data_IF_059945227089
#
_entry.id   IF_059945227089
#
_cell.length_a   1.000
_cell.length_b   1.000
_cell.length_c   1.000
_cell.angle_alpha   90.00
_cell.angle_beta   90.00
_cell.angle_gamma   90.00
#
_symmetry.space_group_name_H-M   'P 1'
#
loop_
_entity.id
_entity.type
_entity.pdbx_description
1 polymer ?
#
# COMPACT_ATOMS: atom_id res chain seq x y z
N UNK A 1 -34.18 -10.70 -52.78
CA UNK A 1 -33.62 -9.34 -52.24
C UNK A 1 -35.17 -8.66 -51.09
N UNK A 2 -34.46 -9.16 -49.76
CA UNK A 2 -33.38 -8.14 -48.84
C UNK A 2 -33.28 -8.98 -48.15
N UNK A 3 -31.97 -9.25 -47.93
CA UNK A 3 -31.14 -9.44 -46.35
C UNK A 3 -31.68 -8.42 -45.71
N UNK A 4 -32.34 -8.56 -45.05
CA UNK A 4 -31.98 -7.53 -43.40
C UNK A 4 -30.94 -7.74 -42.74
N UNK A 5 -29.69 -7.04 -42.83
CA UNK A 5 -28.47 -6.85 -42.02
C UNK A 5 -28.66 -7.32 -40.61
N UNK A 6 -28.18 -8.44 -40.25
CA UNK A 6 -28.11 -8.13 -38.96
C UNK A 6 -27.37 -7.08 -38.08
N UNK A 7 -27.94 -6.04 -37.66
CA UNK A 7 -27.25 -5.30 -36.90
C UNK A 7 -26.73 -6.18 -35.63
N UNK A 8 -25.08 -6.36 -35.85
CA UNK A 8 -24.25 -7.13 -34.62
C UNK A 8 -24.68 -6.20 -33.23
N UNK A 9 -25.04 -7.14 -32.73
CA UNK A 9 -25.93 -6.34 -30.99
C UNK A 9 -24.75 -7.22 -30.24
N UNK A 10 -24.33 -5.79 -29.75
CA UNK A 10 -23.10 -6.07 -28.47
C UNK A 10 -23.19 -7.48 -27.76
N UNK A 11 -22.00 -8.11 -27.65
CA UNK A 11 -22.35 -9.29 -26.98
C UNK A 11 -22.41 -8.65 -25.76
N UNK A 12 -23.40 -9.22 -24.95
CA UNK A 12 -23.97 -8.78 -23.29
C UNK A 12 -22.95 -9.70 -22.13
N UNK A 13 -22.82 -11.23 -22.28
CA UNK A 13 -21.28 -11.45 -21.55
C UNK A 13 -20.04 -11.28 -21.13
N UNK A 14 -19.44 -10.65 -22.45
CA UNK A 14 -18.48 -9.62 -22.68
C UNK A 14 -18.44 -8.35 -22.12
N UNK A 15 -19.69 -7.91 -22.29
CA UNK A 15 -19.85 -6.42 -21.57
C UNK A 15 -19.93 -6.84 -20.25
N UNK A 16 -20.69 -7.32 -19.63
CA UNK A 16 -20.53 -7.68 -17.99
C UNK A 16 -19.68 -8.07 -17.79
N UNK A 17 -18.47 -8.92 -18.51
CA UNK A 17 -17.11 -8.63 -17.99
C UNK A 17 -16.08 -7.78 -18.15
N UNK A 18 -16.59 -6.74 -18.88
CA UNK A 18 -15.89 -5.39 -19.03
C UNK A 18 -16.78 -4.89 -17.72
N UNK A 19 -17.46 -4.88 -17.40
CA UNK A 19 -18.34 -4.26 -15.88
C UNK A 19 -17.96 -4.80 -14.69
N UNK A 20 -17.55 -5.78 -14.78
CA UNK A 20 -16.93 -6.50 -13.94
C UNK A 20 -15.34 -6.63 -13.33
N UNK A 21 -14.74 -6.25 -14.57
CA UNK A 21 -12.88 -5.62 -14.48
C UNK A 21 -13.22 -4.71 -14.11
N UNK A 22 -13.76 -3.34 -14.68
CA UNK A 22 -13.29 -1.81 -14.48
C UNK A 22 -14.06 -1.36 -12.75
N UNK A 23 -15.15 -2.57 -12.51
CA UNK A 23 -15.21 -2.31 -11.08
C UNK A 23 -14.58 -2.79 -10.11
N UNK A 24 -13.66 -4.11 -10.53
CA UNK A 24 -12.55 -4.51 -9.59
C UNK A 24 -11.66 -3.85 -10.07
N UNK A 25 -10.76 -3.41 -10.54
CA UNK A 25 -9.53 -2.22 -11.13
C UNK A 25 -9.96 -1.12 -9.91
N UNK A 26 -11.81 -0.33 -10.38
CA UNK A 26 -11.66 0.85 -9.66
C UNK A 26 -11.66 0.42 -8.05
N UNK A 27 -11.70 -0.27 -7.68
CA UNK A 27 -11.68 -0.32 -5.35
C UNK A 27 -10.49 -0.87 -5.19
N UNK A 28 -9.72 -1.69 -6.13
CA UNK A 28 -8.89 -1.92 -6.06
C UNK A 28 -7.36 -0.90 -5.90
N UNK A 29 -8.22 -0.16 -7.21
CA UNK A 29 -7.32 0.92 -7.09
C UNK A 29 -6.91 2.23 -5.71
N UNK A 30 -8.68 2.03 -5.59
CA UNK A 30 -9.13 3.14 -4.50
C UNK A 30 -8.54 2.46 -3.24
N UNK A 31 -8.36 1.54 -2.86
CA UNK A 31 -7.57 0.90 -1.61
C UNK A 31 -6.47 1.45 -1.66
N UNK A 32 -5.73 0.45 -2.87
CA UNK A 32 -4.38 0.84 -3.10
C UNK A 32 -3.87 2.16 -3.06
N UNK A 33 -4.42 3.35 -3.52
CA UNK A 33 -4.28 4.60 -3.27
C UNK A 33 -4.53 5.27 -2.08
N UNK A 34 -5.56 4.41 -1.41
CA UNK A 34 -5.34 4.86 0.45
C UNK A 34 -3.98 4.52 1.50
N UNK A 35 -3.54 3.67 0.72
CA UNK A 35 -2.18 2.85 1.58
C UNK A 35 -1.00 3.45 0.56
N UNK A 36 -0.92 3.56 -0.22
CA UNK A 36 0.13 4.78 -1.00
C UNK A 36 0.13 6.49 -0.28
N UNK A 37 -1.34 6.57 -0.31
CA UNK A 37 -1.15 7.92 0.39
C UNK A 37 -1.19 7.88 2.04
N UNK A 38 -1.21 7.04 2.16
CA UNK A 38 -1.04 6.87 4.11
C UNK A 38 0.42 6.94 4.34
N UNK A 39 1.15 6.48 3.57
CA UNK A 39 2.76 6.41 3.22
C UNK A 39 3.06 7.91 2.87
N UNK A 40 2.87 8.65 2.30
CA UNK A 40 3.22 9.86 1.13
C UNK A 40 2.91 11.11 2.20
N UNK A 41 1.27 10.67 2.76
CA UNK A 41 0.65 11.74 3.72
C UNK A 41 0.54 11.13 4.91
N UNK A 42 0.07 11.97 6.01
CA UNK A 42 -0.32 11.84 7.29
C UNK A 42 -1.91 10.75 7.00
N UNK A 43 -2.12 9.95 7.59
CA UNK A 43 -3.43 9.25 7.95
C UNK A 43 -4.30 9.98 7.34
N UNK A 44 -5.10 11.22 8.11
CA UNK A 44 -5.73 12.02 7.56
C UNK A 44 -6.52 12.22 6.62
N UNK A 45 -5.56 11.92 5.16
CA UNK A 45 -5.61 12.72 4.29
C UNK A 45 -5.25 11.51 3.44
N UNK A 46 -5.16 9.61 4.04
CA UNK A 46 -5.72 8.77 3.33
C UNK A 46 -7.33 8.86 3.23
N UNK A 47 -7.84 8.87 4.12
CA UNK A 47 -9.66 9.13 3.57
C UNK A 47 -9.96 10.17 2.57
N UNK A 48 -9.13 11.00 2.45
CA UNK A 48 -9.15 11.80 1.42
C UNK A 48 -9.41 11.57 0.29
N UNK A 49 -8.64 10.26 -0.37
CA UNK A 49 -8.84 9.74 -1.45
C UNK A 49 -10.02 8.79 -1.79
N UNK A 50 -10.82 8.36 -0.60
CA UNK A 50 -11.93 7.63 -0.91
C UNK A 50 -12.99 8.80 -1.23
N UNK A 51 -12.58 9.88 -0.85
CA UNK A 51 -13.97 11.57 -1.21
C UNK A 51 -13.40 11.85 -2.52
N UNK A 52 -12.07 11.71 -3.20
CA UNK A 52 -11.44 11.81 -4.56
C UNK A 52 -11.89 11.01 -5.61
N UNK A 53 -12.02 9.57 -4.90
CA UNK A 53 -12.33 8.48 -5.70
C UNK A 53 -14.22 8.38 -6.22
N UNK A 54 -14.77 9.00 -5.24
CA UNK A 54 -17.01 9.24 -5.29
C UNK A 54 -16.54 10.85 -6.24
N UNK A 55 -15.78 11.77 -6.16
CA UNK A 55 -15.56 12.72 -6.96
C UNK A 55 -15.45 12.78 -8.62
N UNK A 56 -14.65 12.28 -8.47
CA UNK A 56 -14.51 11.78 -9.79
C UNK A 56 -15.02 10.86 -10.74
N UNK A 57 -15.56 9.52 -10.03
CA UNK A 57 -16.57 9.20 -10.44
C UNK A 57 -17.87 9.76 -10.55
N UNK A 58 -18.39 10.60 -9.76
CA UNK A 58 -19.59 11.33 -10.01
C UNK A 58 -18.75 12.64 -11.12
N UNK A 59 -17.90 13.14 -11.29
CA UNK A 59 -17.54 13.99 -12.32
C UNK A 59 -17.50 13.48 -13.72
N UNK A 60 -17.03 11.93 -13.93
CA UNK A 60 -17.26 11.22 -15.28
C UNK A 60 -18.95 10.90 -15.80
N UNK A 61 -19.58 10.62 -14.19
CA UNK A 61 -21.03 10.53 -15.06
C UNK A 61 -21.88 11.73 -15.16
N UNK A 62 -21.62 13.06 -14.68
CA UNK A 62 -22.22 14.05 -14.74
C UNK A 62 -21.70 14.24 -16.41
N UNK A 63 -20.33 14.21 -16.85
CA UNK A 63 -19.71 14.64 -18.16
C UNK A 63 -20.93 13.44 -19.23
N UNK A 64 -20.79 12.47 -18.46
CA UNK A 64 -22.04 11.59 -19.64
C UNK A 64 -23.18 12.35 -19.78
N UNK A 65 -24.12 12.81 -19.19
CA UNK A 65 -25.22 13.63 -18.59
C UNK A 65 -25.13 15.06 -19.73
N UNK A 66 -24.15 15.75 -19.41
CA UNK A 66 -23.85 16.70 -19.63
C UNK A 66 -23.31 17.07 -21.45
N UNK A 67 -22.60 15.85 -22.30
CA UNK A 67 -22.29 15.94 -23.12
C UNK A 67 -22.89 14.90 -23.84
N UNK A 68 -24.03 14.86 -24.21
CA UNK A 68 -25.01 14.06 -24.89
C UNK A 68 -24.54 13.83 -26.34
N UNK A 69 -24.25 14.62 -27.00
CA UNK A 69 -23.36 14.66 -28.55
C UNK A 69 -22.66 13.67 -28.29
N UNK A 70 -21.44 13.67 -27.37
CA UNK A 70 -20.22 13.18 -27.39
C UNK A 70 -20.30 11.60 -26.98
N UNK A 71 -21.55 11.65 -26.31
CA UNK A 71 -21.73 9.79 -25.75
C UNK A 71 -23.52 9.51 -26.58
N UNK A 72 -23.69 9.50 -27.73
CA UNK A 72 -24.48 8.96 -28.58
C UNK A 72 -24.46 7.65 -28.76
N UNK A 73 -25.56 6.70 -28.42
CA UNK A 73 -26.22 5.23 -28.32
C UNK A 73 -25.54 4.55 -28.85
N UNK A 74 -25.19 5.43 -30.18
CA UNK A 74 -24.29 4.08 -31.51
C UNK A 74 -22.91 4.03 -31.24
N UNK A 75 -22.23 5.20 -30.60
CA UNK A 75 -20.81 5.32 -30.14
C UNK A 75 -20.16 4.53 -28.70
N UNK A 76 -21.31 4.10 -27.90
CA UNK A 76 -21.51 3.68 -26.75
C UNK A 76 -20.50 2.41 -26.61
N UNK A 77 -20.39 1.59 -27.31
CA UNK A 77 -19.83 -0.03 -27.18
C UNK A 77 -18.62 0.96 -27.21
N UNK A 78 -17.97 1.71 -27.89
CA UNK A 78 -16.64 2.28 -28.44
C UNK A 78 -16.19 3.25 -27.26
N UNK A 79 -17.15 4.18 -26.47
CA UNK A 79 -17.28 5.23 -25.58
C UNK A 79 -16.20 4.12 -24.35
N UNK A 80 -16.89 3.12 -23.94
CA UNK A 80 -17.12 2.36 -22.67
C UNK A 80 -15.65 2.12 -22.69
N UNK A 81 -15.25 1.27 -24.27
CA UNK A 81 -13.58 0.39 -23.80
C UNK A 81 -12.35 1.65 -23.96
N UNK A 82 -13.01 2.86 -24.73
CA UNK A 82 -12.35 3.63 -24.63
C UNK A 82 -12.01 4.69 -23.06
N UNK A 83 -12.64 4.61 -22.35
CA UNK A 83 -12.60 4.97 -21.01
C UNK A 83 -12.15 4.48 -20.09
N UNK A 84 -12.40 2.68 -20.29
CA UNK A 84 -11.56 2.17 -20.06
C UNK A 84 -9.96 1.89 -19.90
N UNK A 85 -9.48 1.61 -21.20
CA UNK A 85 -8.27 2.05 -21.82
C UNK A 85 -7.97 3.72 -21.28
N UNK A 86 -8.09 4.47 -21.05
CA UNK A 86 -8.31 5.57 -20.80
C UNK A 86 -7.95 5.89 -18.99
N UNK A 87 -8.77 4.90 -18.24
CA UNK A 87 -8.82 4.61 -16.73
C UNK A 87 -7.37 4.10 -16.50
N UNK A 88 -6.90 2.62 -17.64
CA UNK A 88 -5.77 1.84 -17.39
C UNK A 88 -4.78 2.72 -17.59
N UNK A 89 -4.26 3.50 -18.71
CA UNK A 89 -3.45 3.91 -19.06
C UNK A 89 -3.23 5.64 -17.95
N UNK A 90 -4.25 6.20 -17.74
CA UNK A 90 -4.24 7.60 -16.62
C UNK A 90 -3.98 7.07 -15.47
N UNK A 91 -4.59 5.47 -14.40
CA UNK A 91 -3.99 5.02 -13.41
C UNK A 91 -2.81 4.84 -13.25
N UNK A 92 -1.79 4.37 -13.74
CA UNK A 92 -0.01 4.36 -13.19
C UNK A 92 0.59 6.12 -13.29
N UNK A 93 -0.17 6.91 -14.24
CA UNK A 93 0.48 8.18 -14.67
C UNK A 93 0.22 9.27 -13.27
N UNK A 94 -1.39 9.11 -12.65
CA UNK A 94 -1.75 9.26 -11.40
C UNK A 94 -1.02 9.23 -10.24
N UNK A 95 -1.17 8.15 -10.42
CA UNK A 95 0.00 7.36 -9.05
C UNK A 95 1.01 7.82 -9.04
N UNK A 96 2.48 7.79 -10.11
CA UNK A 96 3.49 8.48 -10.33
C UNK A 96 3.91 10.13 -9.88
N UNK A 97 2.60 10.40 -10.46
CA UNK A 97 2.42 12.19 -10.28
C UNK A 97 2.02 12.87 -8.51
N UNK A 98 1.13 11.87 -8.29
CA UNK A 98 0.85 11.82 -6.74
C UNK A 98 2.18 11.41 -5.98
N UNK A 99 3.12 10.15 -6.34
CA UNK A 99 4.35 9.89 -5.53
C UNK A 99 5.03 11.35 -5.99
N UNK A 100 5.08 12.05 -6.78
CA UNK A 100 6.04 12.94 -6.80
C UNK A 100 5.76 14.28 -6.19
N UNK A 101 4.81 14.46 -5.64
CA UNK A 101 3.76 15.91 -5.47
C UNK A 101 4.73 15.97 -3.87
N UNK A 102 5.06 16.60 -3.65
CA UNK A 102 5.20 17.05 -2.00
C UNK A 102 3.91 17.21 -1.00
N UNK A 103 3.39 16.83 -0.28
CA UNK A 103 2.09 17.48 0.58
C UNK A 103 2.93 17.77 1.71
N UNK A 104 3.06 19.07 2.45
CA UNK A 104 3.18 19.62 3.36
C UNK A 104 2.23 20.25 4.13
N UNK A 105 1.83 20.51 5.55
CA UNK A 105 1.00 20.80 6.30
C UNK A 105 0.61 22.30 5.56
N UNK A 106 -0.68 22.82 5.35
CA UNK A 106 -1.62 23.92 4.65
C UNK A 106 -1.43 25.05 5.37
N UNK A 107 0.17 25.84 5.01
CA UNK A 107 0.50 27.03 5.59
C UNK A 107 -0.13 28.29 4.83
N UNK A 108 0.74 27.97 3.70
CA UNK A 108 0.13 28.97 2.59
C UNK A 108 -0.81 28.64 1.01
N UNK A 109 -1.38 29.44 0.69
CA UNK A 109 -1.43 29.29 -0.93
C UNK A 109 -1.26 28.74 -1.75
N UNK A 110 0.16 28.17 -1.55
CA UNK A 110 1.20 26.99 -2.90
C UNK A 110 1.07 25.86 -1.85
N UNK A 111 0.69 25.90 -1.13
CA UNK A 111 0.71 24.44 -0.10
C UNK A 111 -0.79 23.51 -0.05
N UNK A 112 -1.91 24.26 -0.19
CA UNK A 112 -3.27 24.19 -1.18
C UNK A 112 -3.51 24.07 -2.42
N UNK A 113 -2.72 24.78 -2.99
CA UNK A 113 -2.57 24.35 -4.65
C UNK A 113 -1.83 23.00 -5.28
N UNK A 114 -0.58 22.60 -4.29
CA UNK A 114 -0.31 21.27 -4.45
C UNK A 114 -1.48 20.57 -3.71
N UNK A 115 -2.01 20.48 -2.68
CA UNK A 115 -3.20 19.76 -2.04
C UNK A 115 -4.31 19.45 -3.44
N UNK A 116 -4.59 20.53 -4.53
CA UNK A 116 -5.52 20.56 -4.98
C UNK A 116 -5.37 19.78 -6.40
N UNK A 117 -3.75 19.90 -6.59
CA UNK A 117 -3.44 19.26 -7.41
C UNK A 117 -2.96 18.00 -7.59
N UNK A 118 -2.47 17.85 -6.19
CA UNK A 118 -2.52 15.99 -5.86
C UNK A 118 -4.16 15.63 -6.15
N UNK A 119 -4.96 16.20 -5.26
CA UNK A 119 -6.64 15.43 -5.38
C UNK A 119 -6.82 15.62 -6.85
N UNK A 120 -6.75 16.48 -7.91
CA UNK A 120 -7.01 16.20 -9.21
C UNK A 120 -6.68 15.44 -9.91
N UNK A 121 -4.94 15.02 -9.96
CA UNK A 121 -4.91 14.18 -10.44
C UNK A 121 -4.79 12.76 -9.96
N UNK A 122 -5.30 12.39 -9.00
CA UNK A 122 -6.14 11.08 -8.22
C UNK A 122 -7.60 11.12 -9.02
N UNK A 123 -8.05 12.00 -9.18
CA UNK A 123 -9.63 12.29 -9.36
C UNK A 123 -9.62 11.67 -11.02
N UNK A 124 -8.72 11.67 -11.55
CA UNK A 124 -8.83 11.78 -13.07
C UNK A 124 -8.98 10.26 -13.69
N UNK A 125 -8.44 9.24 -13.19
CA UNK A 125 -8.56 7.84 -13.17
C UNK A 125 -9.83 7.94 -12.77
N UNK A 126 -10.50 8.11 -11.72
CA UNK A 126 -12.03 7.71 -11.37
C UNK A 126 -12.81 8.32 -12.40
N UNK A 127 -12.76 9.39 -12.96
CA UNK A 127 -13.78 10.02 -13.40
C UNK A 127 -13.64 9.31 -15.10
N UNK A 128 -12.56 8.75 -15.02
CA UNK A 128 -13.00 7.51 -16.86
C UNK A 128 -13.39 6.86 -16.15
N UNK A 129 -13.31 5.77 -15.09
CA UNK A 129 -13.82 4.91 -14.43
C UNK A 129 -15.11 5.00 -14.68
N UNK A 130 -15.62 6.11 -13.27
CA UNK A 130 -17.03 6.57 -13.62
C UNK A 130 -17.87 6.55 -15.03
N UNK A 131 -17.48 7.36 -16.10
CA UNK A 131 -17.85 7.74 -17.57
C UNK A 131 -18.25 5.83 -18.00
N UNK A 132 -17.05 5.16 -17.34
CA UNK A 132 -17.33 3.76 -18.48
C UNK A 132 -18.22 2.88 -17.47
N UNK A 133 -17.92 3.04 -16.12
CA UNK A 133 -19.73 2.04 -15.69
C UNK A 133 -20.72 3.46 -15.71
N UNK A 134 -20.83 4.20 -15.67
CA UNK A 134 -21.88 4.96 -16.33
C UNK A 134 -22.80 4.64 -17.50
N UNK A 135 -21.98 4.63 -18.75
CA UNK A 135 -22.27 4.26 -20.19
C UNK A 135 -23.00 3.24 -19.74
N UNK A 136 -22.29 1.79 -18.95
CA UNK A 136 -22.68 0.52 -18.99
C UNK A 136 -23.89 0.15 -18.07
N UNK A 137 -23.69 0.90 -17.24
CA UNK A 137 -24.88 0.84 -16.32
C UNK A 137 -26.71 1.75 -17.00
N UNK A 138 -25.85 2.47 -17.57
CA UNK A 138 -27.54 3.49 -18.09
C UNK A 138 -27.45 3.40 -19.37
N UNK A 139 -26.63 3.07 -20.36
CA UNK A 139 -26.59 3.31 -22.24
C UNK A 139 -26.79 2.13 -23.16
N UNK A 140 -25.69 0.77 -22.30
CA UNK A 140 -25.34 -0.38 -23.00
C UNK A 140 -26.77 -0.78 -23.38
N UNK A 141 -28.20 -0.69 -23.30
CA UNK A 141 -29.20 -1.89 -22.97
C UNK A 141 -29.26 -2.92 -22.39
N UNK A 142 -28.58 -3.23 -21.10
CA UNK A 142 -28.01 -4.45 -20.44
C UNK A 142 -29.77 -4.41 -19.14
N UNK A 143 -30.07 -5.13 -18.98
CA UNK A 143 -30.63 -5.66 -17.08
C UNK A 143 -29.98 -5.02 -16.44
N UNK A 144 -30.47 -4.01 -15.86
CA UNK A 144 -29.73 -2.73 -14.76
C UNK A 144 -29.66 -3.72 -13.63
N UNK A 145 -30.53 -4.35 -13.53
CA UNK A 145 -30.08 -5.22 -11.60
C UNK A 145 -29.19 -5.94 -11.80
N UNK A 146 -29.06 -6.74 -13.56
CA UNK A 146 -27.97 -7.66 -13.22
C UNK A 146 -26.39 -6.98 -13.58
N UNK A 147 -26.26 -6.20 -14.47
CA UNK A 147 -25.34 -5.05 -14.52
C UNK A 147 -24.74 -4.69 -13.13
N UNK A 148 -25.75 -4.41 -12.30
CA UNK A 148 -25.62 -3.75 -11.18
C UNK A 148 -24.64 -4.03 -10.41
N UNK A 149 -25.28 -5.80 -10.42
CA UNK A 149 -25.33 -6.93 -9.56
C UNK A 149 -23.71 -7.54 -9.92
N UNK A 150 -23.10 -7.50 -11.26
CA UNK A 150 -22.16 -7.43 -11.37
C UNK A 150 -20.92 -6.49 -11.37
N UNK A 151 -21.50 -5.33 -10.97
CA UNK A 151 -20.78 -4.27 -10.69
C UNK A 151 -19.92 -4.51 -8.97
N UNK A 152 -20.94 -4.84 -8.58
CA UNK A 152 -20.69 -4.93 -6.76
C UNK A 152 -20.09 -6.51 -6.84
N UNK A 153 -20.65 -7.47 -7.57
CA UNK A 153 -19.24 -8.36 -6.89
C UNK A 153 -17.95 -8.03 -7.71
N UNK A 154 -17.75 -6.94 -8.40
CA UNK A 154 -16.17 -6.83 -9.24
C UNK A 154 -15.72 -6.45 -8.43
N UNK A 155 -16.64 -4.97 -7.61
CA UNK A 155 -16.11 -4.52 -6.80
C UNK A 155 -15.78 -4.95 -5.28
N UNK A 156 -16.62 -5.75 -4.28
CA UNK A 156 -16.45 -6.43 -3.38
C UNK A 156 -15.08 -7.84 -3.80
N UNK A 157 -14.66 -8.20 -4.67
CA UNK A 157 -13.65 -9.11 -5.72
C UNK A 157 -12.61 -8.09 -5.15
N UNK A 158 -12.63 -6.64 -5.85
CA UNK A 158 -11.56 -5.89 -5.67
C UNK A 158 -10.76 -5.84 -4.62
N UNK A 159 -11.99 -5.04 -3.32
CA UNK A 159 -11.05 -4.78 -2.20
C UNK A 159 -10.68 -6.35 -1.43
N UNK A 160 -11.13 -7.55 -1.42
CA UNK A 160 -10.94 -8.49 -0.96
C UNK A 160 -9.42 -9.56 -1.81
N UNK A 161 -9.38 -8.99 -3.37
CA UNK A 161 -7.98 -9.10 -3.99
C UNK A 161 -6.74 -8.51 -3.65
N UNK A 162 -6.98 -7.48 -3.24
CA UNK A 162 -6.10 -6.46 -2.51
C UNK A 162 -5.00 -7.07 -1.72
N UNK A 163 -5.34 -7.87 -0.71
CA UNK A 163 -4.92 -7.92 0.58
C UNK A 163 -3.80 -8.78 0.35
N UNK A 164 -4.13 -10.53 -0.42
CA UNK A 164 -3.35 -11.14 -1.09
C UNK A 164 -2.46 -10.52 -2.33
N UNK A 165 -2.63 -9.72 -2.44
CA UNK A 165 -1.84 -8.64 -3.52
C UNK A 165 -1.00 -8.27 -2.82
N UNK A 166 -1.32 -7.30 -1.92
CA UNK A 166 -0.17 -6.75 -0.93
C UNK A 166 0.95 -7.66 -0.42
N UNK A 167 0.89 -9.09 0.23
CA UNK A 167 1.20 -10.12 0.86
C UNK A 167 2.24 -9.99 -0.14
N UNK A 168 2.41 -10.11 -1.52
CA UNK A 168 3.08 -10.36 -2.76
C UNK A 168 3.90 -9.20 -3.66
N UNK A 169 3.26 -8.16 -3.33
CA UNK A 169 3.60 -6.72 -4.72
C UNK A 169 3.32 -5.62 -3.48
N UNK A 170 4.57 -4.67 -3.39
CA UNK A 170 4.46 -3.73 -3.12
C UNK A 170 3.61 -2.59 -3.47
N UNK A 171 2.77 -1.82 -2.91
CA UNK A 171 1.28 -1.23 -3.45
C UNK A 171 1.28 -0.16 -4.37
N UNK A 172 2.47 0.31 -4.58
CA UNK A 172 2.86 0.95 -5.71
C UNK A 172 2.91 -0.61 -7.77
N UNK A 173 3.26 -1.50 -7.05
CA UNK A 173 3.12 -2.55 -8.08
C UNK A 173 1.73 -3.08 -8.40
N UNK A 174 1.12 -3.27 -6.83
CA UNK A 174 -0.14 -3.85 -7.12
C UNK A 174 -1.12 -2.85 -8.27
N UNK A 175 -1.03 -1.03 -7.86
CA UNK A 175 -1.83 -0.73 -8.65
C UNK A 175 -0.91 -0.45 -9.78
N UNK A 176 0.08 -0.97 -10.25
CA UNK A 176 0.31 -1.44 -11.56
C UNK A 176 -0.53 -2.68 -12.57
N UNK A 177 -0.67 -4.01 -11.74
CA UNK A 177 -1.50 -5.05 -12.02
C UNK A 177 -3.19 -4.32 -12.13
N UNK A 178 -4.23 -3.57 -11.14
CA UNK A 178 -5.22 -2.56 -11.00
C UNK A 178 -5.50 -2.26 -12.41
N UNK A 179 -4.72 -1.94 -13.11
CA UNK A 179 -4.74 -0.74 -13.99
C UNK A 179 -4.28 -1.83 -15.02
N UNK A 180 -4.01 -2.92 -15.17
CA UNK A 180 -4.00 -4.26 -16.54
C UNK A 180 -5.40 -4.92 -16.49
N UNK A 181 -6.02 -4.75 -15.31
CA UNK A 181 -7.09 -5.04 -15.02
C UNK A 181 -8.60 -4.42 -15.83
N UNK A 182 -7.91 -2.95 -15.60
CA UNK A 182 -8.73 -2.03 -16.50
C UNK A 182 -8.92 -2.38 -17.80
N UNK A 183 -7.21 -2.39 -18.63
CA UNK A 183 -7.17 -3.00 -19.68
C UNK A 183 -7.90 -4.20 -20.44
N UNK A 184 -7.70 -5.13 -19.50
CA UNK A 184 -8.36 -6.22 -20.02
C UNK A 184 -9.90 -5.58 -19.87
N UNK A 185 -10.45 -5.08 -18.54
CA UNK A 185 -11.94 -4.63 -18.80
C UNK A 185 -11.99 -4.40 -20.09
N UNK A 186 -11.40 -3.58 -20.65
CA UNK A 186 -11.17 -2.56 -22.29
C UNK A 186 -11.42 -3.61 -23.29
N UNK A 187 -10.56 -4.29 -23.10
CA UNK A 187 -10.11 -5.42 -24.34
C UNK A 187 -11.47 -6.35 -24.34
N UNK A 188 -12.24 -6.92 -23.44
CA UNK A 188 -13.84 -7.65 -23.18
C UNK A 188 -14.82 -6.45 -23.52
N UNK A 189 -14.83 -5.29 -23.35
CA UNK A 189 -15.73 -4.16 -23.83
C UNK A 189 -15.42 -4.39 -26.03
N UNK A 190 -13.83 -4.15 -26.01
CA UNK A 190 -13.68 -4.06 -27.43
C UNK A 190 -14.16 -5.56 -27.84
N UNK A 191 -14.16 -6.41 -27.40
CA UNK A 191 -14.67 -8.12 -27.98
C UNK A 191 -16.13 -7.85 -28.20
N UNK A 192 -17.01 -7.62 -27.21
CA UNK A 192 -18.53 -7.09 -27.52
C UNK A 192 -18.39 -6.20 -28.34
N UNK A 193 -17.92 -5.16 -28.68
CA UNK A 193 -18.51 -4.76 -30.43
C UNK A 193 -18.70 -5.99 -31.48
N UNK A 194 -19.63 -5.26 -32.63
CA UNK A 194 -19.68 -6.36 -33.34
C UNK A 194 -18.73 -6.30 -34.23
N UNK A 195 -18.41 -6.63 -35.65
CA UNK A 195 -17.57 -6.63 -36.49
C UNK A 195 -16.84 -5.44 -36.96
N UNK A 196 -16.03 -4.73 -36.75
CA UNK A 196 -15.42 -3.90 -36.90
C UNK A 196 -14.12 -4.00 -37.57
N UNK A 197 -13.54 -2.95 -39.08
CA UNK A 197 -12.38 -3.28 -39.46
C UNK A 197 -10.88 -3.79 -38.19
N UNK A 198 -10.88 -2.50 -37.75
CA UNK A 198 -10.16 -2.02 -36.36
C UNK A 198 -10.35 -2.68 -35.02
N UNK A 199 -11.37 -3.49 -34.90
CA UNK A 199 -11.63 -4.64 -33.69
C UNK A 199 -10.21 -4.87 -33.26
N UNK A 200 -9.60 -5.80 -33.94
CA UNK A 200 -8.43 -7.06 -33.97
C UNK A 200 -7.34 -6.01 -33.55
N UNK A 201 -6.99 -4.77 -34.34
CA UNK A 201 -6.08 -3.94 -33.96
C UNK A 201 -5.93 -3.27 -32.22
N UNK A 202 -7.16 -3.14 -31.87
CA UNK A 202 -7.91 -2.39 -30.85
C UNK A 202 -7.46 -3.74 -29.52
N UNK A 203 -8.12 -4.87 -30.17
CA UNK A 203 -7.95 -5.46 -29.53
C UNK A 203 -6.64 -6.02 -28.70
N UNK A 204 -5.33 -6.13 -29.86
CA UNK A 204 -4.09 -6.26 -29.65
C UNK A 204 -3.41 -5.17 -29.08
N UNK A 205 -3.97 -4.19 -28.74
CA UNK A 205 -3.72 -2.78 -28.18
C UNK A 205 -4.14 -2.99 -26.91
N UNK A 206 -5.14 -3.16 -27.18
CA UNK A 206 -5.45 -3.26 -25.08
C UNK A 206 -4.91 -4.39 -24.39
N UNK A 207 -4.32 -5.42 -25.40
CA UNK A 207 -3.61 -6.19 -25.35
C UNK A 207 -2.32 -6.18 -24.12
N UNK A 208 -1.91 -5.40 -25.09
CA UNK A 208 -0.16 -4.91 -25.30
C UNK A 208 -0.52 -3.72 -23.73
N UNK A 209 -1.46 -2.99 -23.89
CA UNK A 209 -1.39 -2.78 -22.36
C UNK A 209 -1.31 -3.27 -21.64
N UNK A 210 -2.16 -4.03 -21.61
CA UNK A 210 -2.74 -5.20 -20.04
C UNK A 210 -1.24 -5.71 -20.19
N UNK A 211 -0.42 -6.35 -20.83
CA UNK A 211 0.60 -7.25 -21.29
C UNK A 211 2.07 -6.15 -20.08
N UNK A 212 1.61 -4.86 -20.45
CA UNK A 212 2.71 -4.40 -20.49
C UNK A 212 2.96 -3.97 -19.06
N UNK A 213 1.35 -3.30 -18.83
CA UNK A 213 1.04 -3.08 -17.12
C UNK A 213 1.69 -4.13 -15.82
N UNK A 214 1.14 -5.62 -16.55
CA UNK A 214 1.38 -6.31 -15.70
C UNK A 214 2.61 -6.56 -15.77
N UNK A 215 3.73 -6.64 -16.69
CA UNK A 215 4.97 -6.89 -16.64
C UNK A 215 5.78 -5.49 -15.71
N UNK A 216 5.08 -4.02 -16.08
CA UNK A 216 6.26 -3.62 -15.26
C UNK A 216 5.59 -3.55 -14.26
N UNK A 217 4.68 -4.15 -13.16
CA UNK A 217 4.25 -4.27 -11.80
C UNK A 217 5.20 -5.36 -11.35
N UNK A 218 5.26 -6.14 -11.84
CA UNK A 218 6.42 -7.21 -11.85
C UNK A 218 7.72 -7.12 -12.09
N UNK A 219 7.83 -6.49 -12.87
CA UNK A 219 9.50 -5.77 -12.75
C UNK A 219 9.94 -4.95 -11.53
N UNK A 220 8.88 -3.94 -11.62
CA UNK A 220 9.16 -2.75 -10.02
C UNK A 220 9.14 -3.76 -9.10
N UNK A 221 8.33 -4.42 -8.67
CA UNK A 221 8.37 -5.10 -7.01
C UNK A 221 9.39 -6.41 -7.17
N UNK A 222 10.17 -6.40 -8.26
CA UNK A 222 11.40 -7.12 -8.22
C UNK A 222 12.81 -6.27 -8.45
N UNK A 223 12.84 -4.94 -8.94
CA UNK A 223 13.86 -3.86 -8.81
C UNK A 223 14.49 -3.63 -7.34
N UNK A 224 15.77 -3.82 -7.18
CA UNK A 224 16.24 -3.56 -5.97
C UNK A 224 15.52 -1.79 -5.59
N UNK A 225 15.84 -1.33 -7.12
CA UNK A 225 15.52 0.20 -6.83
C UNK A 225 14.76 0.32 -7.62
N UNK A 226 13.04 0.27 -7.03
CA UNK A 226 11.74 0.41 -8.00
C UNK A 226 11.59 1.32 -8.76
N UNK A 227 11.26 2.02 -9.98
CA UNK A 227 11.10 3.16 -10.35
C UNK A 227 9.98 3.69 -10.31
N UNK A 228 8.70 3.53 -9.90
CA UNK A 228 7.56 3.31 -9.45
C UNK A 228 7.46 3.30 -7.73
N UNK A 229 7.56 4.45 -7.06
CA UNK A 229 8.09 4.51 -5.74
C UNK A 229 7.96 5.41 -5.25
N UNK A 230 7.41 5.92 -3.92
CA UNK A 230 7.30 7.29 -3.18
C UNK A 230 8.43 8.22 -3.47
N UNK A 231 8.23 9.41 -4.19
CA UNK A 231 9.39 10.11 -4.23
C UNK A 231 9.61 11.31 -3.04
N UNK A 232 8.70 11.91 -2.27
CA UNK A 232 8.12 12.08 -1.05
C UNK A 232 7.50 11.07 -0.14
N UNK A 233 8.05 11.21 1.38
CA UNK A 233 6.92 10.56 2.56
C UNK A 233 6.88 11.62 3.75
N UNK A 234 6.04 11.97 4.03
CA UNK A 234 6.31 12.84 5.14
C UNK A 234 6.16 14.16 4.11
N UNK A 235 7.15 14.70 4.89
CA UNK A 235 7.55 15.77 5.27
C UNK A 235 9.14 15.86 4.43
N UNK A 236 9.66 14.97 3.71
CA UNK A 236 10.99 14.68 3.10
C UNK A 236 10.98 14.13 1.61
N UNK A 237 11.93 14.13 1.41
CA UNK A 237 12.58 13.64 -0.09
C UNK A 237 12.98 12.32 0.03
N UNK A 238 12.96 11.14 -0.55
CA UNK A 238 12.67 9.87 0.10
C UNK A 238 14.38 9.72 -1.00
N UNK A 239 15.68 9.13 -0.61
CA UNK A 239 16.68 8.60 -1.43
C UNK A 239 16.83 7.12 -0.92
N UNK A 240 16.64 6.26 -2.01
CA UNK A 240 16.74 4.97 -2.05
C UNK A 240 17.75 4.02 -1.01
N UNK A 241 18.90 4.99 -1.68
CA UNK A 241 20.30 4.65 -1.04
C UNK A 241 20.83 5.02 -0.06
N UNK A 242 19.74 5.45 1.24
CA UNK A 242 19.78 5.38 2.54
C UNK A 242 19.16 4.18 3.05
N UNK A 243 18.12 3.26 2.32
CA UNK A 243 17.86 1.64 2.87
C UNK A 243 19.00 0.67 2.32
N UNK A 244 18.78 -0.03 3.55
CA UNK A 244 18.90 -1.56 3.72
C UNK A 244 17.92 -2.57 3.12
N UNK A 245 16.59 -2.06 3.70
CA UNK A 245 15.50 -2.93 3.24
C UNK A 245 14.33 -1.55 3.31
N UNK A 246 13.43 -2.08 1.76
CA UNK A 246 11.85 -1.61 2.29
C UNK A 246 11.16 -2.56 2.04
N UNK A 247 9.94 -2.80 2.83
CA UNK A 247 9.14 -4.16 2.59
C UNK A 247 7.51 -3.83 2.93
N UNK A 248 6.47 -4.10 2.49
CA UNK A 248 5.82 -3.62 2.48
C UNK A 248 4.60 -5.12 2.52
N UNK A 249 3.55 -4.40 3.42
CA UNK A 249 2.38 -5.59 3.88
C UNK A 249 1.44 -4.68 3.83
N UNK A 250 0.22 -5.43 3.45
CA UNK A 250 -1.19 -5.15 3.43
C UNK A 250 -1.85 -3.49 4.71
N UNK A 251 -1.00 -3.56 6.06
CA UNK A 251 -1.25 -2.41 6.67
C UNK A 251 0.13 -1.20 6.78
N UNK A 252 1.53 -1.83 6.54
CA UNK A 252 1.92 -0.78 6.46
C UNK A 252 3.32 -1.09 5.57
N UNK A 253 4.00 0.28 5.94
CA UNK A 253 5.23 -0.03 5.22
C UNK A 253 6.57 0.02 5.87
N UNK A 254 7.80 -1.12 5.95
CA UNK A 254 9.01 -0.96 6.93
C UNK A 254 9.82 -0.71 6.00
N UNK A 255 10.81 0.28 6.21
CA UNK A 255 12.15 1.14 6.03
C UNK A 255 12.91 0.90 6.69
N UNK A 256 13.97 0.33 6.64
CA UNK A 256 15.44 0.37 7.32
C UNK A 256 16.88 0.87 6.50
N UNK A 257 17.17 2.12 7.49
CA UNK A 257 18.40 2.91 6.90
C UNK A 257 19.61 1.73 7.12
N UNK A 258 20.60 2.03 6.14
CA UNK A 258 21.75 1.28 6.77
C UNK A 258 22.44 2.11 7.74
N UNK A 259 23.08 0.66 8.15
CA UNK A 259 23.57 1.23 9.59
C UNK A 259 24.78 2.09 9.90
N UNK A 260 24.41 2.97 10.79
CA UNK A 260 25.07 4.38 11.44
C UNK A 260 25.98 4.09 12.61
N UNK A 261 27.05 4.72 12.65
CA UNK A 261 27.64 5.04 14.08
C UNK A 261 27.12 6.25 14.64
N UNK A 262 26.23 6.47 15.49
CA UNK A 262 25.59 7.98 15.93
C UNK A 262 25.82 7.09 17.79
N UNK A 263 25.63 8.38 19.10
CA UNK A 263 25.31 8.13 20.53
C UNK A 263 23.62 6.93 20.32
N UNK A 264 23.50 6.29 21.03
CA UNK A 264 22.69 5.01 21.03
C UNK A 264 21.44 6.42 21.61
N UNK A 265 20.41 5.94 21.02
CA UNK A 265 19.20 6.63 20.59
C UNK A 265 18.08 5.76 21.94
N UNK A 266 18.28 7.38 22.85
CA UNK A 266 17.05 6.81 24.06
C UNK A 266 15.86 7.61 23.89
N UNK A 267 15.15 7.22 24.75
CA UNK A 267 13.66 7.63 24.59
C UNK A 267 13.24 8.32 25.82
N UNK A 268 13.95 8.49 26.78
CA UNK A 268 13.82 9.15 28.05
C UNK A 268 15.52 8.85 29.28
N UNK A 269 16.71 9.21 28.60
CA UNK A 269 17.91 8.99 29.28
C UNK A 269 18.31 9.33 30.01
N UNK A 270 18.66 8.91 31.33
CA UNK A 270 19.37 9.37 33.07
C UNK A 270 20.01 10.77 32.53
N UNK A 271 20.15 11.55 32.79
CA UNK A 271 21.24 12.70 32.80
C UNK A 271 22.30 12.49 33.91
N UNK A 272 22.20 11.24 34.47
CA UNK A 272 23.04 10.97 35.52
C UNK A 272 24.12 9.34 34.51
N UNK A 273 23.89 9.56 33.04
CA UNK A 273 24.19 8.69 32.48
C UNK A 273 25.51 8.64 32.30
N UNK A 274 26.57 7.55 32.72
CA UNK A 274 27.99 7.95 32.49
C UNK A 274 28.37 8.23 30.50
N UNK A 275 29.49 9.27 30.68
CA UNK A 275 29.53 9.23 29.05
C UNK A 275 30.31 8.06 28.65
N UNK A 276 30.66 7.33 29.21
CA UNK A 276 31.29 6.50 28.33
C UNK A 276 30.09 5.47 27.46
N UNK A 277 28.69 5.42 28.16
CA UNK A 277 27.68 4.65 27.71
C UNK A 277 27.15 5.47 26.01
N UNK A 278 27.36 7.06 26.38
CA UNK A 278 26.97 7.84 24.95
C UNK A 278 27.92 7.71 24.06
N UNK A 279 28.73 6.87 23.93
CA UNK A 279 29.88 6.52 23.04
C UNK A 279 28.97 6.42 21.53
N UNK A 280 29.49 6.54 20.01
CA UNK A 280 28.21 5.98 19.28
C UNK A 280 28.79 4.52 19.01
N UNK A 281 27.36 4.25 18.84
CA UNK A 281 26.78 2.60 18.82
C UNK A 281 26.83 2.31 17.15
N UNK A 282 26.69 1.09 16.71
CA UNK A 282 26.46 0.94 15.30
C UNK A 282 24.85 0.81 15.48
N UNK A 283 24.08 1.34 14.42
CA UNK A 283 23.02 0.81 14.83
C UNK A 283 22.14 1.50 13.71
N UNK A 284 20.51 0.94 13.33
CA UNK A 284 19.74 1.09 11.88
C UNK A 284 18.07 1.62 12.80
N UNK A 285 17.96 2.90 12.18
CA UNK A 285 16.85 3.15 11.82
C UNK A 285 15.79 1.97 11.19
N UNK A 286 14.22 1.64 12.06
CA UNK A 286 13.58 1.13 11.47
C UNK A 286 12.31 2.43 11.51
N UNK A 287 11.76 2.37 10.03
CA UNK A 287 10.46 2.96 10.32
C UNK A 287 9.40 2.84 9.77
N UNK A 288 7.92 2.85 10.73
CA UNK A 288 6.66 2.35 10.16
C UNK A 288 6.12 3.25 9.36
N UNK A 289 5.80 3.15 8.47
CA UNK A 289 4.88 3.82 7.22
C UNK A 289 5.52 5.52 7.24
N UNK A 290 6.98 5.49 7.32
CA UNK A 290 7.83 6.67 7.05
C UNK A 290 7.89 7.76 8.19
N UNK A 291 7.49 7.56 9.72
CA UNK A 291 7.22 8.12 10.48
C UNK A 291 7.45 7.56 11.99
N UNK A 292 6.72 6.64 12.33
CA UNK A 292 7.29 6.15 13.61
C UNK A 292 8.55 5.37 13.50
N UNK A 293 9.55 5.93 14.32
CA UNK A 293 10.71 5.22 14.03
C UNK A 293 11.25 4.40 15.31
N UNK A 294 11.70 3.28 15.71
CA UNK A 294 12.41 2.26 16.31
C UNK A 294 13.94 2.13 15.75
N UNK A 295 15.06 1.95 17.24
CA UNK A 295 16.35 1.78 16.67
C UNK A 295 16.93 0.17 17.07
N UNK A 296 17.33 -0.34 15.86
CA UNK A 296 17.61 -1.96 15.80
C UNK A 296 19.23 -1.28 15.97
N UNK A 297 19.86 -1.81 17.06
CA UNK A 297 20.82 -2.06 17.60
C UNK A 297 22.43 -3.41 16.87
N UNK A 298 23.14 -3.50 16.54
CA UNK A 298 23.92 -4.32 16.31
C UNK A 298 24.44 -5.04 17.70
N UNK A 299 24.17 -6.79 17.28
CA UNK A 299 24.11 -7.49 18.26
C UNK A 299 23.52 -7.86 19.30
N UNK A 300 22.28 -7.83 19.20
CA UNK A 300 21.39 -7.52 20.46
C UNK A 300 21.59 -8.38 21.86
N UNK A 301 22.29 -9.48 20.82
CA UNK A 301 22.94 -11.04 21.94
C UNK A 301 23.87 -10.38 23.13
N UNK A 302 24.60 -9.39 22.26
CA UNK A 302 26.17 -9.33 23.26
C UNK A 302 25.46 -8.04 24.64
N UNK A 303 24.80 -8.30 25.62
CA UNK A 303 23.97 -7.97 26.21
C UNK A 303 24.94 -6.53 26.97
N UNK A 304 26.51 -6.89 27.51
CA UNK A 304 27.14 -5.90 28.22
C UNK A 304 27.34 -5.12 27.15
N UNK A 305 27.49 -4.77 26.02
CA UNK A 305 27.55 -3.55 25.30
C UNK A 305 26.39 -2.80 25.45
N UNK A 306 25.01 -2.68 25.40
CA UNK A 306 23.94 -2.22 25.78
C UNK A 306 23.46 -1.98 26.80
N UNK A 307 24.97 -1.39 27.70
CA UNK A 307 24.95 -0.97 28.83
C UNK A 307 23.73 0.49 29.21
N UNK A 308 23.45 1.06 27.97
CA UNK A 308 22.87 2.54 28.16
C UNK A 308 21.33 2.15 28.31
N UNK A 309 21.12 1.19 27.86
CA UNK A 309 19.74 0.64 28.35
C UNK A 309 19.66 0.86 29.61
N UNK A 310 19.95 0.56 31.03
CA UNK A 310 19.94 0.29 31.95
C UNK A 310 19.36 2.02 32.48
N UNK A 311 19.70 2.68 31.89
CA UNK A 311 19.82 4.15 32.20
C UNK A 311 18.70 4.78 31.44
N UNK A 312 17.79 4.17 30.53
CA UNK A 312 16.87 4.87 29.93
C UNK A 312 15.04 4.63 30.70
N UNK A 313 14.20 5.17 30.24
CA UNK A 313 12.89 5.00 31.61
C UNK A 313 12.35 3.74 31.29
N UNK A 314 12.63 3.18 30.04
CA UNK A 314 12.22 1.56 30.03
C UNK A 314 12.84 0.71 30.60
N UNK A 315 13.80 0.83 31.47
CA UNK A 315 14.15 -0.46 32.14
C UNK A 315 13.41 -0.39 33.38
N UNK A 316 12.89 1.07 33.37
CA UNK A 316 12.09 1.38 35.07
C UNK A 316 11.41 -0.20 35.61
N UNK A 317 10.60 -0.70 34.76
CA UNK A 317 9.55 -1.70 35.02
C UNK A 317 10.28 -2.98 36.12
N UNK A 318 11.63 -3.32 34.70
CA UNK A 318 12.50 -4.15 35.05
C UNK A 318 13.02 -4.20 36.74
N UNK A 319 13.62 -2.92 37.05
CA UNK A 319 14.07 -2.91 38.48
C UNK A 319 13.17 -2.98 39.42
N UNK A 320 12.33 -2.44 39.12
CA UNK A 320 10.74 -3.04 40.48
C UNK A 320 10.06 -4.03 40.31
N UNK A 321 10.29 -4.83 39.13
CA UNK A 321 10.22 -6.29 39.17
C UNK A 321 10.99 -7.34 38.50
N UNK A 322 12.59 -7.59 39.38
CA UNK A 322 13.59 -8.17 38.51
C UNK A 322 13.13 -10.04 38.40
N UNK A 323 12.58 -10.24 38.23
CA UNK A 323 12.08 -12.06 38.89
C UNK A 323 11.13 -12.10 38.04
N UNK A 324 11.26 -13.42 36.95
CA UNK A 324 10.20 -13.71 36.23
C UNK A 324 9.54 -13.82 35.16
N UNK A 325 9.00 -13.83 34.08
CA UNK A 325 9.12 -13.76 32.82
C UNK A 325 8.95 -12.79 32.10
N UNK A 326 8.71 -12.27 30.88
CA UNK A 326 8.80 -10.53 30.47
C UNK A 326 8.21 -10.54 29.53
N UNK A 327 6.75 -9.61 29.36
CA UNK A 327 6.36 -9.63 27.91
C UNK A 327 5.90 -8.51 27.19
N UNK A 328 7.21 -8.44 26.19
CA UNK A 328 7.35 -6.83 25.43
C UNK A 328 6.48 -6.62 24.17
N UNK A 329 5.37 -5.65 24.19
CA UNK A 329 4.01 -5.56 23.34
C UNK A 329 5.10 -4.41 22.55
N UNK A 330 5.04 -4.74 21.14
CA UNK A 330 5.95 -4.08 20.03
C UNK A 330 7.45 -4.29 20.30
N UNK A 331 7.77 -5.46 19.39
CA UNK A 331 9.12 -5.69 19.48
C UNK A 331 10.16 -4.23 18.82
N UNK A 332 9.51 -3.74 17.64
CA UNK A 332 10.26 -2.71 17.00
C UNK A 332 11.67 -3.49 16.81
N UNK A 333 12.31 -1.84 17.45
CA UNK A 333 14.02 -2.26 16.81
C UNK A 333 14.52 -3.93 17.88
N UNK A 334 14.00 -4.31 18.57
CA UNK A 334 14.14 -5.21 19.95
C UNK A 334 14.69 -4.61 20.74
N UNK A 335 15.16 -3.16 20.94
CA UNK A 335 15.62 -2.48 22.34
C UNK A 335 14.98 -3.21 23.88
N UNK A 336 13.21 -3.12 23.97
CA UNK A 336 12.73 -3.77 24.90
C UNK A 336 13.23 -4.97 25.29
N UNK A 337 13.33 -5.65 24.17
CA UNK A 337 13.74 -7.47 24.42
C UNK A 337 15.25 -7.31 24.84
N UNK A 338 16.32 -6.63 24.27
CA UNK A 338 17.58 -6.44 25.23
C UNK A 338 17.17 -5.90 26.63
N UNK A 339 16.32 -4.44 26.85
CA UNK A 339 16.40 -4.35 28.30
C UNK A 339 15.78 -5.32 29.15
N UNK A 340 14.79 -6.44 28.98
CA UNK A 340 14.16 -7.72 29.49
C UNK A 340 15.43 -8.61 29.68
N UNK A 341 16.34 -9.06 28.85
CA UNK A 341 17.03 -9.63 29.27
C UNK A 341 18.31 -9.82 29.59
N UNK A 342 18.96 -8.25 29.51
CA UNK A 342 19.71 -7.72 30.39
C UNK A 342 19.40 -7.33 31.86
N UNK A 343 17.88 -7.48 32.45
CA UNK A 343 17.52 -7.28 33.59
C UNK A 343 17.51 -8.96 33.93
N UNK A 344 17.80 -9.79 33.74
CA UNK A 344 17.95 -11.13 33.68
C UNK A 344 16.65 -12.39 33.93
N UNK A 345 15.61 -11.72 32.82
CA UNK A 345 14.40 -12.42 32.81
C UNK A 345 14.30 -13.38 31.92
N UNK A 346 13.97 -14.60 32.64
CA UNK A 346 14.45 -15.99 31.98
C UNK A 346 13.78 -16.48 30.95
N UNK A 347 12.72 -15.95 30.90
CA UNK A 347 11.99 -15.93 29.32
C UNK A 347 11.29 -14.09 29.33
N UNK A 348 11.21 -14.36 27.50
CA UNK A 348 11.20 -12.66 26.98
C UNK A 348 10.24 -13.37 26.03
N UNK A 349 9.55 -12.91 25.79
CA UNK A 349 8.05 -13.08 25.00
C UNK A 349 8.01 -11.75 24.31
N UNK A 350 8.30 -11.57 22.90
CA UNK A 350 8.26 -10.67 21.81
C UNK A 350 6.99 -10.32 20.97
N UNK A 351 5.93 -9.91 21.57
CA UNK A 351 4.93 -9.96 20.32
C UNK A 351 4.65 -8.57 19.59
N UNK A 352 4.55 -9.34 18.42
CA UNK A 352 4.68 -7.82 17.25
C UNK A 352 3.89 -7.80 16.34
N UNK A 353 2.76 -6.69 16.26
CA UNK A 353 1.59 -6.75 15.40
C UNK A 353 2.68 -6.78 13.79
N UNK A 354 3.09 -6.34 13.58
CA UNK A 354 4.01 -6.38 11.83
C UNK A 354 5.02 -7.35 11.75
N UNK A 355 4.43 -8.58 11.25
CA UNK A 355 5.15 -9.75 10.71
C UNK A 355 6.57 -9.21 9.82
N UNK A 356 6.96 -8.50 9.21
CA UNK A 356 7.67 -7.89 8.62
C UNK A 356 9.11 -7.65 9.64
N UNK A 357 8.90 -6.74 10.67
CA UNK A 357 9.35 -6.45 11.83
C UNK A 357 9.96 -7.77 12.41
N UNK A 358 8.91 -8.48 12.75
CA UNK A 358 9.73 -10.16 13.22
C UNK A 358 10.58 -10.36 12.06
N UNK A 359 10.74 -10.90 10.99
CA UNK A 359 10.82 -11.08 10.08
C UNK A 359 12.27 -10.56 10.03
N UNK A 360 12.49 -9.51 10.13
CA UNK A 360 14.12 -8.11 10.06
C UNK A 360 15.11 -9.10 11.61
N UNK A 361 14.30 -9.42 12.56
CA UNK A 361 14.95 -10.16 13.80
C UNK A 361 15.11 -11.74 13.42
N UNK A 362 14.27 -12.39 12.88
CA UNK A 362 14.29 -14.37 12.23
C UNK A 362 15.41 -14.16 11.07
N UNK A 363 15.07 -13.43 10.05
CA UNK A 363 15.19 -14.27 8.61
C UNK A 363 16.37 -13.07 7.72
N UNK A 364 15.57 -11.40 7.82
CA UNK A 364 15.99 -10.66 6.87
C UNK A 364 17.31 -10.42 7.32
N UNK A 365 17.45 -9.09 8.79
CA UNK A 365 18.31 -9.21 9.78
C UNK A 365 18.93 -10.07 10.60
N UNK A 366 18.56 -10.80 10.90
CA UNK A 366 18.85 -11.65 12.15
C UNK A 366 20.56 -11.70 12.26
N UNK A 367 21.41 -11.76 10.88
CA UNK A 367 22.95 -11.70 11.72
C UNK A 367 23.03 -10.75 12.03
N UNK A 368 22.18 -9.41 11.81
CA UNK A 368 22.43 -7.92 12.44
C UNK A 368 21.91 -8.34 13.63
N UNK A 369 20.59 -8.07 14.10
CA UNK A 369 20.43 -7.81 15.36
C UNK A 369 20.48 -9.03 16.49
N UNK A 370 20.88 -10.43 15.69
CA UNK A 370 20.71 -11.18 16.93
C UNK A 370 20.26 -11.52 17.80
N UNK A 371 18.44 -10.72 17.95
CA UNK A 371 17.65 -10.73 19.11
C UNK A 371 17.26 -12.66 19.15
N UNK A 372 16.99 -13.55 18.68
CA UNK A 372 16.91 -14.77 18.97
C UNK A 372 18.12 -15.35 19.45
N UNK A 373 19.13 -15.13 19.61
CA UNK A 373 20.06 -15.41 19.52
C UNK A 373 20.43 -15.42 21.62
N UNK A 374 19.80 -14.79 21.86
CA UNK A 374 19.76 -14.17 23.47
C UNK A 374 18.96 -15.73 23.75
N UNK A 375 19.29 -16.55 24.99
CA UNK A 375 18.59 -17.38 25.62
C UNK A 375 17.18 -16.89 25.89
N UNK A 376 16.11 -17.65 25.70
CA UNK A 376 14.96 -17.40 26.25
C UNK A 376 14.31 -16.25 25.25
N UNK A 377 14.33 -15.68 24.77
CA UNK A 377 13.67 -15.16 24.10
C UNK A 377 12.87 -15.61 22.77
N UNK A 378 11.71 -15.39 22.70
CA UNK A 378 10.81 -15.77 21.78
C UNK A 378 9.94 -14.79 20.57
N UNK A 379 9.92 -14.60 19.58
CA UNK A 379 9.24 -13.26 19.11
C UNK A 379 8.19 -13.82 17.58
N UNK A 380 6.90 -13.48 18.39
CA UNK A 380 5.53 -13.66 18.09
C UNK A 380 5.04 -12.70 17.21
N UNK A 381 4.73 -13.42 15.81
CA UNK A 381 4.11 -11.85 14.88
C UNK A 381 2.52 -12.03 15.14
N UNK A 382 2.08 -11.53 16.27
CA UNK A 382 0.50 -11.43 16.19
C UNK A 382 -0.15 -10.29 16.76
N UNK A 383 -1.18 -9.86 16.73
CA UNK A 383 -1.83 -8.53 17.53
C UNK A 383 -1.93 -9.11 18.90
N UNK A 384 -1.54 -8.24 19.95
CA UNK A 384 -0.75 -8.50 21.17
C UNK A 384 -2.56 -8.78 22.07
N UNK A 385 -3.46 -8.12 21.77
CA UNK A 385 -4.61 -8.34 22.56
C UNK A 385 -5.36 -10.39 22.76
N UNK A 386 -5.43 -9.90 20.93
CA UNK A 386 -5.69 -11.42 21.05
C UNK A 386 -4.99 -12.51 21.16
N UNK A 387 -3.31 -12.21 20.95
CA UNK A 387 -1.90 -13.52 21.45
C UNK A 387 -2.54 -13.05 22.97
N UNK A 388 -2.47 -12.33 23.91
CA UNK A 388 -2.58 -12.66 25.41
C UNK A 388 -4.09 -12.97 25.80
N UNK A 389 -4.80 -12.78 25.06
CA UNK A 389 -6.15 -13.99 25.59
C UNK A 389 -5.68 -15.24 25.60
N UNK A 390 -5.02 -15.78 24.37
CA UNK A 390 -4.82 -17.21 24.52
C UNK A 390 -3.94 -17.58 25.39
N UNK A 391 -2.69 -16.82 25.47
CA UNK A 391 -1.42 -17.09 26.64
C UNK A 391 -1.78 -17.26 27.87
N UNK A 392 -1.18 -18.78 28.19
CA UNK A 392 -1.30 -19.49 29.56
C UNK A 392 0.06 -18.84 30.53
N UNK A 393 0.91 -18.30 29.86
CA UNK A 393 2.41 -18.02 30.41
C UNK A 393 1.60 -16.74 31.51
N UNK A 394 2.28 -16.94 32.50
CA UNK A 394 2.36 -15.65 34.11
C UNK A 394 3.93 -14.50 33.69
N UNK A 395 3.61 -13.45 32.96
CA UNK A 395 4.19 -12.26 32.71
C UNK A 395 4.54 -11.40 34.37
N UNK A 396 5.86 -11.31 35.05
CA UNK A 396 5.92 -10.68 35.97
C UNK A 396 5.97 -9.08 35.34
N UNK A 397 6.18 -8.97 34.08
CA UNK A 397 6.60 -7.52 33.58
C UNK A 397 6.10 -7.89 32.31
#
# INVERSE_FOLDING_TARGET
>A
MTEASAVDTPSRPLTYLGIFAVALSTLMLEVLLTRVTSVIAWYHLAFFVISLAMLGMTAGAVLVFLLPRFFVDEQVPRRLSQAALAFAATSPLSLGMAMSIPLWPIDDLMDFFALLTYGGVLAVPFALGGVALTLALTRAKLPASTAYGVDLIGAALGCALVIPLLDRLDAPSAALVSAAVAALGAAAFIAAEGARPDRMRRLVGAGVVATALLGMGLANARAEHPPLRPAWVKNGPEDPEMFAYVGWNTYSRITVEKTVKAPPAMWAGSRLMPPELMLPVPQRTIRIDGAAATMMFEHGDELDKHGHIDWDITSFAHVLRPDGPAAVIGVGGGRDVIAAARAGHPQVVGVELNDLIVALHTDIMAGYSRLTRIPGVELVAAEARSHMEHEQRRFSV
#
